data_IF_067011832547
#
_entry.id   IF_067011832547
#
_cell.length_a   1.000
_cell.length_b   1.000
_cell.length_c   1.000
_cell.angle_alpha   90.00
_cell.angle_beta   90.00
_cell.angle_gamma   90.00
#
_symmetry.space_group_name_H-M   'P 1'
#
loop_
_entity.id
_entity.type
_entity.pdbx_description
1 polymer ?
#
# COMPACT_ATOMS: atom_id res chain seq x y z
N UNK A 1 20.74 8.13 19.43
CA UNK A 1 20.25 9.78 19.08
C UNK A 1 18.99 9.52 19.40
N UNK A 2 18.68 11.23 19.55
CA UNK A 2 17.34 11.34 20.04
C UNK A 2 15.85 11.11 19.12
N UNK A 3 14.80 11.09 19.47
CA UNK A 3 13.92 10.88 18.46
C UNK A 3 13.62 12.25 18.07
N UNK A 4 14.30 13.28 18.44
CA UNK A 4 13.86 14.92 17.64
C UNK A 4 14.73 14.91 16.95
N UNK A 5 16.31 14.52 17.11
CA UNK A 5 16.67 14.22 16.29
C UNK A 5 16.71 13.28 15.32
N UNK A 6 16.38 12.30 15.03
CA UNK A 6 15.79 11.49 14.02
C UNK A 6 14.97 12.33 13.34
N UNK A 7 13.92 13.19 13.78
CA UNK A 7 12.56 13.88 13.09
C UNK A 7 13.20 14.86 12.29
N UNK A 8 14.52 15.71 13.00
CA UNK A 8 14.94 16.60 12.12
C UNK A 8 15.56 16.54 11.06
N UNK A 9 16.47 14.95 11.10
CA UNK A 9 17.24 14.38 10.16
C UNK A 9 16.01 14.27 9.01
N UNK A 10 15.05 13.30 9.23
CA UNK A 10 14.07 12.88 8.27
C UNK A 10 13.82 14.14 7.69
N UNK A 11 13.48 14.61 8.16
CA UNK A 11 12.53 16.09 7.93
C UNK A 11 13.58 16.86 7.14
N UNK A 12 14.49 16.98 6.72
CA UNK A 12 15.94 17.68 6.12
C UNK A 12 16.03 16.76 4.77
N UNK A 13 16.00 15.27 4.91
CA UNK A 13 15.78 14.21 3.79
C UNK A 13 14.58 14.77 3.20
N UNK A 14 13.55 14.66 3.26
CA UNK A 14 12.03 14.94 2.92
C UNK A 14 12.75 15.89 2.12
N UNK A 15 12.82 17.03 2.99
CA UNK A 15 13.09 18.32 2.72
C UNK A 15 13.98 18.77 0.68
N UNK A 16 15.10 17.82 0.84
CA UNK A 16 16.57 17.40 -0.09
C UNK A 16 15.21 17.02 -1.05
N UNK A 17 14.48 15.79 -0.84
CA UNK A 17 14.40 14.86 -1.88
C UNK A 17 13.26 15.81 -3.02
N UNK A 18 12.16 16.44 -1.95
CA UNK A 18 11.16 17.01 -2.23
C UNK A 18 11.93 17.97 -3.88
N UNK A 19 12.82 18.83 -3.53
CA UNK A 19 13.66 19.49 -4.23
C UNK A 19 14.08 18.82 -4.82
N UNK A 20 14.99 17.45 -5.27
CA UNK A 20 15.01 16.86 -6.50
C UNK A 20 14.00 16.38 -7.34
N UNK A 21 13.31 15.87 -6.49
CA UNK A 21 11.75 15.41 -7.67
C UNK A 21 11.40 16.17 -8.15
N UNK A 22 11.16 17.77 -7.69
CA UNK A 22 10.45 18.72 -8.27
C UNK A 22 11.21 19.00 -9.41
N UNK A 23 12.66 19.00 -8.78
CA UNK A 23 13.98 19.53 -10.60
C UNK A 23 13.65 18.30 -11.87
N UNK A 24 13.32 17.52 -11.30
CA UNK A 24 13.14 16.06 -11.88
C UNK A 24 12.27 16.38 -12.92
N UNK A 25 10.88 16.55 -12.59
CA UNK A 25 9.60 16.35 -13.37
C UNK A 25 9.56 18.12 -14.06
N UNK A 26 9.72 18.92 -13.20
CA UNK A 26 9.57 19.89 -14.52
C UNK A 26 10.81 20.52 -15.21
N UNK A 27 12.31 19.79 -15.12
CA UNK A 27 13.04 19.87 -16.16
C UNK A 27 12.72 19.64 -17.21
N UNK A 28 12.58 20.27 -18.56
CA UNK A 28 12.36 19.80 -19.81
C UNK A 28 13.24 18.34 -20.36
N UNK A 29 14.58 18.37 -20.22
CA UNK A 29 15.03 17.01 -20.34
C UNK A 29 14.88 15.97 -19.67
N UNK A 30 13.99 15.78 -18.58
CA UNK A 30 14.10 14.56 -17.73
C UNK A 30 12.23 14.50 -17.43
N UNK A 31 11.57 16.09 -17.28
CA UNK A 31 9.92 15.32 -17.10
C UNK A 31 9.03 14.92 -18.06
N UNK A 32 7.83 14.28 -17.42
CA UNK A 32 6.69 13.85 -18.01
C UNK A 32 6.02 15.02 -19.09
N UNK A 33 5.55 14.31 -19.86
CA UNK A 33 4.87 15.28 -21.03
C UNK A 33 3.52 16.18 -20.30
N UNK A 34 2.79 15.23 -19.53
CA UNK A 34 1.75 15.97 -18.30
C UNK A 34 2.64 17.32 -17.51
N UNK A 35 3.41 16.93 -17.14
CA UNK A 35 4.48 17.82 -15.99
C UNK A 35 4.51 18.95 -16.58
N UNK A 36 5.25 18.81 -17.65
CA UNK A 36 5.65 19.96 -18.05
C UNK A 36 4.49 20.75 -19.30
N UNK A 37 3.47 20.24 -19.65
CA UNK A 37 2.55 20.89 -20.06
C UNK A 37 1.71 21.70 -18.35
N UNK A 38 1.68 20.86 -17.87
CA UNK A 38 0.69 21.59 -16.24
C UNK A 38 2.53 23.03 -15.61
N UNK A 39 3.02 22.56 -16.04
CA UNK A 39 4.29 24.21 -15.34
C UNK A 39 3.54 25.33 -16.11
N UNK A 40 2.89 25.47 -17.59
CA UNK A 40 2.75 26.25 -18.12
C UNK A 40 1.39 26.82 -17.59
N UNK A 41 0.69 26.57 -16.49
CA UNK A 41 -1.11 26.60 -16.07
C UNK A 41 -0.20 26.94 -14.75
N UNK A 42 1.34 26.82 -13.89
CA UNK A 42 0.90 27.17 -12.75
C UNK A 42 1.17 29.10 -12.82
N UNK A 43 0.91 29.31 -11.67
CA UNK A 43 0.82 30.94 -11.43
C UNK A 43 2.40 31.10 -10.61
N UNK A 44 3.53 30.38 -10.17
CA UNK A 44 4.71 30.04 -9.77
C UNK A 44 5.55 28.87 -10.62
N UNK A 45 7.00 29.26 -10.51
CA UNK A 45 7.98 28.49 -10.91
C UNK A 45 8.56 27.49 -10.44
N UNK A 46 7.77 26.03 -10.27
CA UNK A 46 8.59 25.12 -9.50
C UNK A 46 9.94 25.16 -9.62
N UNK A 47 10.74 25.25 -10.38
CA UNK A 47 12.34 25.35 -10.74
C UNK A 47 12.66 26.04 -9.63
N UNK A 48 12.05 27.21 -9.77
CA UNK A 48 12.74 28.20 -8.45
C UNK A 48 12.30 28.28 -7.13
N UNK A 49 10.64 28.37 -7.07
CA UNK A 49 9.82 28.65 -5.70
C UNK A 49 9.88 27.68 -5.08
N UNK A 50 10.43 26.35 -5.62
CA UNK A 50 10.00 25.03 -4.62
C UNK A 50 11.65 24.59 -4.34
N UNK A 51 11.57 25.01 -2.69
CA UNK A 51 12.74 24.33 -1.98
C UNK A 51 12.56 23.42 -0.63
N UNK A 52 11.22 23.09 -0.54
CA UNK A 52 11.44 22.30 0.92
C UNK A 52 10.05 21.15 0.55
N UNK A 53 9.54 20.91 1.38
CA UNK A 53 8.30 19.72 1.34
C UNK A 53 7.23 20.64 1.57
N UNK A 54 7.73 21.48 2.47
CA UNK A 54 6.24 22.47 2.43
C UNK A 54 5.57 23.38 1.42
N UNK A 55 6.41 23.57 0.70
CA UNK A 55 6.33 24.46 -0.59
C UNK A 55 5.41 24.22 -1.42
N UNK A 56 5.27 22.32 -1.25
CA UNK A 56 4.68 21.85 -2.06
C UNK A 56 2.38 22.46 -2.16
N UNK A 57 2.36 22.94 -0.68
CA UNK A 57 1.19 23.65 -0.78
C UNK A 57 0.84 24.90 -1.41
N UNK A 58 1.91 25.00 -2.50
CA UNK A 58 1.98 26.13 -3.81
C UNK A 58 0.90 25.33 -4.68
N UNK A 59 1.09 23.90 -5.33
CA UNK A 59 0.41 23.04 -5.98
C UNK A 59 -1.26 22.72 -5.92
N UNK A 60 -1.98 23.09 -7.07
CA UNK A 60 -2.94 22.78 -6.91
C UNK A 60 -3.21 21.59 -6.04
N UNK A 61 -4.22 20.82 -5.85
CA UNK A 61 -4.60 19.17 -5.46
C UNK A 61 -4.39 18.25 -6.91
N UNK A 62 -4.02 17.26 -6.44
CA UNK A 62 -3.98 16.08 -7.50
C UNK A 62 -5.24 15.80 -7.58
N UNK A 63 -5.42 15.43 -9.39
CA UNK A 63 -6.88 15.00 -9.51
C UNK A 63 -6.72 13.97 -9.76
N UNK A 64 -7.42 12.43 -9.26
CA UNK A 64 -7.80 11.35 -9.35
C UNK A 64 -7.97 11.25 -10.79
N UNK A 65 -8.67 11.86 -11.44
CA UNK A 65 -9.25 12.14 -12.59
C UNK A 65 -8.19 12.02 -13.91
N UNK A 66 -7.25 12.16 -13.67
CA UNK A 66 -6.43 12.69 -14.98
C UNK A 66 -5.57 11.40 -14.99
N UNK A 67 -6.05 10.27 -14.11
CA UNK A 67 -4.98 9.05 -14.41
C UNK A 67 -5.94 7.83 -15.68
N UNK A 68 -7.07 8.71 -15.43
CA UNK A 68 -8.33 8.45 -16.73
C UNK A 68 -8.15 8.44 -18.47
N UNK A 69 -8.35 7.36 -19.16
CA UNK A 69 -8.68 7.88 -20.47
C UNK A 69 -6.54 7.89 -21.16
N UNK A 70 -6.24 8.50 -22.07
CA UNK A 70 -4.79 8.16 -22.61
C UNK A 70 -4.50 9.83 -23.85
N UNK A 71 -3.47 9.67 -24.47
CA UNK A 71 -2.35 7.89 -24.08
C UNK A 71 -1.49 8.38 -22.65
N UNK A 72 -1.45 7.23 -22.46
CA UNK A 72 -0.79 7.17 -20.85
C UNK A 72 0.70 7.31 -21.22
N UNK A 73 1.26 7.32 -22.09
CA UNK A 73 2.39 7.62 -22.35
C UNK A 73 2.93 9.22 -22.01
N UNK A 74 1.85 9.69 -21.77
CA UNK A 74 1.99 11.54 -21.02
C UNK A 74 2.31 11.53 -19.85
N UNK A 75 2.76 10.03 -19.16
CA UNK A 75 3.09 9.66 -17.84
C UNK A 75 4.51 9.37 -17.64
N UNK A 76 5.01 9.51 -18.63
CA UNK A 76 6.63 8.79 -18.74
C UNK A 76 7.39 9.64 -18.90
N UNK A 77 8.03 10.17 -17.74
CA UNK A 77 9.18 11.26 -18.05
C UNK A 77 10.06 11.08 -18.90
N UNK A 78 10.60 11.93 -19.57
CA UNK A 78 11.81 11.65 -20.92
C UNK A 78 12.59 11.36 -20.40
N UNK A 79 13.32 11.54 -18.64
CA UNK A 79 14.93 10.57 -18.26
C UNK A 79 14.47 8.90 -18.21
N UNK A 80 13.08 8.33 -18.13
CA UNK A 80 12.83 7.18 -18.20
C UNK A 80 12.40 6.29 -19.95
N UNK A 81 12.49 7.60 -20.43
CA UNK A 81 11.53 7.22 -21.85
C UNK A 81 12.07 5.60 -22.53
N UNK A 82 12.94 5.35 -22.21
CA UNK A 82 13.82 3.80 -22.63
C UNK A 82 13.50 2.79 -21.84
N UNK A 83 12.95 2.77 -20.19
CA UNK A 83 12.82 2.05 -19.36
C UNK A 83 11.42 1.34 -19.82
N UNK A 84 11.72 0.05 -19.43
CA UNK A 84 10.32 -0.74 -19.56
C UNK A 84 9.05 -0.28 -18.81
N UNK A 85 8.21 0.19 -19.41
CA UNK A 85 6.66 0.46 -18.86
C UNK A 85 5.55 -0.17 -18.66
N UNK A 86 5.14 0.12 -17.35
CA UNK A 86 4.20 -0.61 -16.82
C UNK A 86 2.58 -0.15 -16.61
N UNK A 87 1.80 -0.48 -16.79
CA UNK A 87 0.73 0.11 -16.18
C UNK A 87 -0.04 -0.52 -14.85
N UNK A 88 -0.32 -0.12 -13.76
CA UNK A 88 -1.29 -0.96 -12.96
C UNK A 88 -3.01 0.23 -13.05
N UNK A 89 -3.65 -1.00 -13.05
CA UNK A 89 -4.86 -0.15 -13.20
C UNK A 89 -5.65 -0.24 -11.62
N UNK A 90 -6.87 0.77 -11.25
CA UNK A 90 -7.79 0.83 -9.84
C UNK A 90 -9.04 1.37 -10.80
N UNK A 91 -10.05 0.68 -9.80
CA UNK A 91 -11.02 0.24 -10.53
C UNK A 91 -11.65 -0.34 -11.81
N UNK A 92 -12.19 0.27 -12.82
CA UNK A 92 -12.92 -0.55 -13.66
C UNK A 92 -14.26 -1.11 -13.71
N UNK A 93 -14.76 -0.96 -12.60
CA UNK A 93 -16.45 -1.86 -12.73
C UNK A 93 -17.31 -1.17 -13.41
N UNK A 94 -17.33 0.34 -14.25
CA UNK A 94 -18.72 0.75 -14.07
C UNK A 94 -17.78 1.86 -15.35
N UNK A 95 -16.30 1.59 -15.80
CA UNK A 95 -15.82 2.76 -16.71
C UNK A 95 -14.40 2.80 -16.67
N UNK A 96 -13.88 3.92 -17.43
CA UNK A 96 -12.34 3.63 -17.85
C UNK A 96 -11.27 3.67 -16.76
N UNK A 97 -10.71 2.82 -16.00
CA UNK A 97 -9.77 2.14 -14.83
C UNK A 97 -8.66 3.99 -15.17
N UNK A 98 -8.65 4.28 -14.02
CA UNK A 98 -7.35 4.34 -13.75
C UNK A 98 -6.14 4.32 -13.60
N UNK A 99 -5.24 4.73 -14.71
CA UNK A 99 -4.15 3.69 -14.94
C UNK A 99 -2.58 4.53 -14.38
N UNK A 100 -2.07 4.22 -13.23
CA UNK A 100 -1.04 4.20 -13.03
C UNK A 100 0.32 3.85 -13.85
N UNK A 101 1.11 4.76 -14.48
CA UNK A 101 2.47 4.28 -15.10
C UNK A 101 3.27 4.27 -14.22
N UNK A 102 3.98 2.65 -13.95
CA UNK A 102 5.37 2.81 -13.49
C UNK A 102 6.37 2.24 -14.02
N UNK A 103 7.51 2.05 -13.55
CA UNK A 103 8.98 1.50 -14.49
C UNK A 103 9.33 0.96 -13.14
N UNK A 104 9.79 1.35 -12.24
CA UNK A 104 10.50 0.63 -11.28
C UNK A 104 10.30 0.67 -9.93
N UNK A 105 9.12 1.60 -9.79
CA UNK A 105 8.71 2.22 -8.39
C UNK A 105 8.46 0.68 -7.52
N UNK A 106 7.50 0.20 -8.15
CA UNK A 106 6.97 -1.25 -7.74
C UNK A 106 8.46 -2.50 -7.28
N UNK A 107 9.35 -1.88 -7.65
CA UNK A 107 10.53 -2.64 -7.35
C UNK A 107 11.08 -2.32 -6.15
N UNK A 108 11.56 -0.95 -5.81
CA UNK A 108 12.24 -0.06 -5.06
C UNK A 108 11.24 -0.37 -4.09
N UNK A 109 10.06 0.14 -4.16
CA UNK A 109 9.20 0.18 -2.91
C UNK A 109 9.22 -1.02 -2.45
N UNK A 110 9.21 -2.16 -2.62
CA UNK A 110 9.44 -3.67 -2.10
C UNK A 110 10.60 -3.97 -1.46
N UNK A 111 11.64 -3.54 -2.23
CA UNK A 111 13.13 -3.50 -1.89
C UNK A 111 12.91 -2.92 -0.60
N UNK A 112 12.77 -1.87 -0.45
CA UNK A 112 12.97 -0.99 0.69
C UNK A 112 11.79 -1.35 1.82
N UNK A 113 10.53 -2.45 1.52
CA UNK A 113 9.71 -2.85 2.45
C UNK A 113 10.48 -4.10 3.04
N UNK A 114 11.21 -4.73 1.86
CA UNK A 114 12.09 -6.06 2.54
C UNK A 114 12.86 -5.77 3.58
N UNK A 115 13.78 -4.65 3.74
CA UNK A 115 14.38 -4.23 4.95
C UNK A 115 13.62 -3.99 6.69
N UNK A 116 12.72 -3.90 5.69
CA UNK A 116 11.74 -3.88 7.25
C UNK A 116 11.22 -5.26 7.88
N UNK A 117 11.28 -6.21 7.23
CA UNK A 117 10.49 -7.69 7.55
C UNK A 117 11.91 -8.97 8.20
N UNK A 118 11.44 -9.03 9.70
CA UNK A 118 12.32 -9.69 10.44
C UNK A 118 13.08 -10.94 9.50
N UNK A 119 14.16 -11.16 9.43
CA UNK A 119 14.46 -12.36 8.71
C UNK A 119 14.48 -13.82 9.39
N UNK A 120 13.67 -13.92 10.82
CA UNK A 120 13.54 -14.99 11.64
C UNK A 120 12.09 -15.37 10.58
N UNK A 121 10.55 -14.12 10.58
CA UNK A 121 9.47 -15.01 9.99
C UNK A 121 9.53 -14.66 8.59
N UNK A 122 10.70 -13.91 8.09
CA UNK A 122 10.21 -13.75 6.91
C UNK A 122 12.24 -14.20 5.96
N UNK A 123 12.61 -15.72 6.23
CA UNK A 123 13.75 -16.10 6.04
C UNK A 123 14.18 -15.99 4.38
N UNK A 124 15.01 -15.05 4.41
CA UNK A 124 15.87 -15.30 2.53
C UNK A 124 15.68 -16.08 2.39
N UNK A 125 15.83 -16.63 0.63
CA UNK A 125 15.78 -18.09 0.33
C UNK A 125 14.07 -18.68 0.78
N UNK A 126 12.98 -18.09 1.33
CA UNK A 126 12.38 -18.66 1.47
C UNK A 126 11.21 -18.38 0.45
N UNK A 127 10.16 -19.57 0.34
CA UNK A 127 8.77 -19.23 -0.83
C UNK A 127 8.08 -18.59 -0.44
N UNK A 128 7.45 -18.36 -0.72
CA UNK A 128 6.20 -16.99 -0.84
C UNK A 128 4.85 -17.11 -1.97
N UNK A 129 3.79 -17.65 -0.97
CA UNK A 129 2.05 -17.36 -1.69
C UNK A 129 1.89 -16.00 -1.65
N UNK A 130 1.30 -15.58 -2.91
CA UNK A 130 0.59 -14.56 -3.30
C UNK A 130 -1.26 -15.02 -3.42
N UNK A 131 -1.71 -14.45 -2.12
CA UNK A 131 -3.20 -15.24 -1.76
C UNK A 131 -3.80 -13.89 -2.33
N UNK A 132 -3.59 -13.00 -3.63
CA UNK A 132 -4.73 -11.81 -3.64
C UNK A 132 -4.50 -11.54 -5.08
N UNK A 133 -5.10 -10.31 -5.63
CA UNK A 133 -5.48 -9.86 -6.78
C UNK A 133 -4.39 -10.14 -7.91
N UNK A 134 -4.54 -10.62 -9.22
CA UNK A 134 -3.69 -10.74 -9.94
C UNK A 134 -3.94 -9.75 -10.78
N UNK A 135 -3.29 -10.55 -12.62
CA UNK A 135 -3.09 -8.91 -13.71
C UNK A 135 -3.07 -8.22 -13.70
N UNK A 136 -3.76 -6.59 -14.05
CA UNK A 136 -3.24 -5.49 -13.70
C UNK A 136 -2.84 -4.78 -12.52
N UNK A 137 -3.22 -5.68 -11.77
CA UNK A 137 -2.92 -4.85 -10.34
C UNK A 137 -1.56 -4.89 -9.45
N UNK A 138 -0.88 -4.13 -9.08
CA UNK A 138 0.49 -3.62 -8.70
C UNK A 138 0.31 -4.92 -8.32
N UNK A 139 0.16 -5.03 -6.95
CA UNK A 139 0.54 -6.59 -5.93
C UNK A 139 1.29 -7.77 -6.63
N UNK A 140 0.74 -8.08 -7.35
CA UNK A 140 1.24 -9.42 -8.24
C UNK A 140 2.71 -9.87 -8.78
N UNK A 141 3.14 -7.91 -9.34
CA UNK A 141 4.44 -7.83 -9.82
C UNK A 141 5.30 -7.60 -8.35
N UNK A 142 4.39 -7.09 -7.72
CA UNK A 142 5.16 -6.02 -6.44
C UNK A 142 5.94 -7.20 -5.43
N UNK A 143 4.97 -8.50 -4.84
CA UNK A 143 5.00 -9.55 -4.09
C UNK A 143 5.95 -10.38 -4.81
N UNK A 144 5.84 -10.55 -6.12
CA UNK A 144 6.68 -11.85 -7.18
C UNK A 144 8.03 -11.25 -6.81
N UNK A 145 8.63 -9.82 -7.19
CA UNK A 145 9.66 -9.39 -6.73
C UNK A 145 10.29 -9.25 -5.65
N UNK A 146 9.49 -9.10 -4.31
CA UNK A 146 10.07 -9.03 -3.49
C UNK A 146 10.32 -10.80 -2.88
N UNK A 147 9.91 -11.85 -3.17
CA UNK A 147 9.95 -13.02 -3.31
C UNK A 147 11.36 -13.67 -3.37
N UNK A 148 11.54 -12.69 -5.00
CA UNK A 148 13.11 -13.41 -5.75
C UNK A 148 14.27 -12.04 -5.31
N UNK A 149 13.70 -11.27 -4.79
CA UNK A 149 14.71 -10.01 -4.50
C UNK A 149 15.63 -10.85 -2.94
N UNK A 150 14.58 -11.26 -2.38
CA UNK A 150 15.25 -12.09 -0.80
C UNK A 150 15.47 -13.75 -1.36
N UNK A 151 15.01 -13.91 -2.49
CA UNK A 151 16.08 -14.95 -3.14
C UNK A 151 15.19 -16.60 -3.00
N UNK A 152 14.01 -15.78 -3.10
CA UNK A 152 12.94 -17.15 -2.73
C UNK A 152 11.86 -17.55 -4.55
N UNK A 153 11.03 -18.51 -4.63
CA UNK A 153 9.97 -18.29 -5.61
C UNK A 153 8.82 -18.06 -4.79
N UNK A 154 7.70 -17.00 -6.03
CA UNK A 154 7.02 -16.77 -5.75
C UNK A 154 5.63 -17.50 -6.45
N UNK A 155 4.72 -17.90 -5.88
CA UNK A 155 3.64 -19.15 -6.03
C UNK A 155 2.61 -17.80 -5.87
N UNK A 156 1.42 -18.04 -7.08
CA UNK A 156 0.40 -16.96 -7.41
C UNK A 156 -0.86 -17.93 -7.62
N UNK A 157 -2.54 -17.08 -6.89
CA UNK A 157 -3.72 -17.35 -7.15
C UNK A 157 -3.92 -16.91 -8.67
N UNK A 158 -4.88 -17.26 -9.27
CA UNK A 158 -5.71 -16.45 -9.92
C UNK A 158 -6.82 -16.05 -9.39
N UNK A 159 -7.04 -14.64 -8.57
CA UNK A 159 -7.86 -13.83 -8.26
C UNK A 159 -8.22 -12.57 -9.47
N UNK A 160 -9.56 -12.46 -9.79
CA UNK A 160 -10.15 -11.37 -10.24
C UNK A 160 -11.39 -10.47 -9.26
N UNK A 161 -10.58 -9.53 -8.83
CA UNK A 161 -11.59 -8.47 -8.13
C UNK A 161 -12.52 -7.95 -9.10
N UNK A 162 -12.20 -7.51 -9.94
CA UNK A 162 -13.49 -7.23 -10.76
C UNK A 162 -14.54 -7.97 -10.64
N UNK A 163 -14.81 -9.16 -11.28
CA UNK A 163 -15.63 -10.05 -11.28
C UNK A 163 -16.12 -9.95 -10.07
N UNK A 164 -15.65 -10.15 -8.70
CA UNK A 164 -16.30 -10.29 -6.83
C UNK A 164 -17.26 -9.11 -6.72
N UNK A 165 -16.28 -7.80 -6.82
CA UNK A 165 -17.47 -6.59 -7.29
C UNK A 165 -18.71 -6.25 -8.26
N UNK A 166 -18.73 -7.23 -8.98
CA UNK A 166 -19.73 -7.53 -9.90
C UNK A 166 -21.26 -8.56 -9.48
N UNK A 167 -20.17 -10.08 -8.43
CA UNK A 167 -20.76 -10.91 -8.06
C UNK A 167 -21.72 -9.64 -6.33
N UNK A 168 -21.08 -8.95 -6.25
CA UNK A 168 -21.60 -8.02 -4.67
C UNK A 168 -22.35 -7.30 -5.23
N UNK A 169 -22.47 -6.25 -6.52
CA UNK A 169 -23.40 -5.26 -7.45
C UNK A 169 -25.02 -6.47 -7.57
N UNK A 170 -24.49 -7.08 -7.76
CA UNK A 170 -25.61 -8.16 -8.72
C UNK A 170 -26.26 -8.86 -7.37
N UNK A 171 -26.05 -8.89 -6.16
CA UNK A 171 -26.76 -9.50 -5.03
C UNK A 171 -26.36 -11.18 -5.02
N UNK A 172 -25.25 -11.54 -5.97
CA UNK A 172 -25.40 -13.11 -5.88
C UNK A 172 -24.20 -14.04 -5.50
N UNK A 173 -24.59 -13.93 -3.61
CA UNK A 173 -23.79 -13.98 -2.52
C UNK A 173 -23.20 -15.39 -2.57
N UNK A 174 -24.29 -16.64 -3.19
CA UNK A 174 -23.59 -18.11 -2.96
C UNK A 174 -22.59 -17.79 -4.21
N UNK A 175 -22.35 -17.36 -5.51
CA UNK A 175 -21.15 -16.73 -6.33
C UNK A 175 -19.87 -16.19 -5.85
N UNK A 176 -20.52 -15.73 -5.19
CA UNK A 176 -19.45 -15.10 -4.13
C UNK A 176 -18.15 -16.04 -3.31
N UNK A 177 -19.27 -16.61 -2.66
CA UNK A 177 -18.87 -17.81 -2.05
C UNK A 177 -17.56 -19.11 -2.31
N UNK A 178 -18.52 -19.13 -3.11
CA UNK A 178 -18.55 -19.89 -4.73
C UNK A 178 -16.76 -19.46 -4.72
N UNK A 179 -16.75 -18.53 -5.02
CA UNK A 179 -15.88 -18.37 -6.33
C UNK A 179 -14.41 -17.68 -5.00
N UNK A 180 -14.81 -17.44 -3.77
CA UNK A 180 -13.48 -17.06 -2.34
C UNK A 180 -13.49 -18.33 -2.31
N UNK A 181 -14.24 -19.49 -1.86
CA UNK A 181 -13.83 -20.64 -1.76
C UNK A 181 -13.01 -21.42 -3.04
N UNK A 182 -12.96 -21.00 -3.89
CA UNK A 182 -12.29 -21.49 -5.25
C UNK A 182 -10.72 -20.96 -5.28
N UNK A 183 -10.83 -19.77 -4.69
CA UNK A 183 -9.64 -18.94 -4.56
C UNK A 183 -8.56 -20.03 -3.66
N UNK A 184 -9.36 -20.33 -2.40
CA UNK A 184 -8.62 -21.02 -1.20
C UNK A 184 -8.44 -22.14 -1.71
N UNK A 185 -8.85 -22.87 -2.42
CA UNK A 185 -8.84 -24.09 -2.64
C UNK A 185 -7.41 -24.28 -3.75
N UNK A 186 -7.27 -23.09 -4.58
CA UNK A 186 -5.85 -23.01 -5.22
C UNK A 186 -5.12 -23.07 -4.22
N UNK A 187 -5.29 -21.97 -3.40
CA UNK A 187 -4.06 -21.49 -2.17
C UNK A 187 -3.28 -22.84 -1.24
N UNK A 188 -4.64 -23.74 -1.24
CA UNK A 188 -4.18 -25.19 -0.43
C UNK A 188 -3.98 -26.09 -1.12
N UNK A 189 -4.08 -25.99 -2.29
CA UNK A 189 -3.27 -27.06 -3.42
C UNK A 189 -1.57 -26.54 -3.72
N UNK A 190 -1.47 -25.39 -3.61
CA UNK A 190 -0.35 -25.13 -3.54
C UNK A 190 0.32 -25.00 -1.91
N UNK A 191 -0.01 -24.68 -1.08
CA UNK A 191 0.68 -25.15 0.31
C UNK A 191 0.86 -26.79 0.77
N UNK A 192 0.17 -27.57 0.28
CA UNK A 192 0.14 -28.83 0.22
C UNK A 192 1.02 -29.64 -0.95
N UNK A 193 1.37 -29.08 -2.26
CA UNK A 193 2.10 -29.46 -2.92
C UNK A 193 3.94 -29.71 -2.67
N UNK A 194 4.25 -29.42 -1.27
CA UNK A 194 5.62 -29.55 -0.81
C UNK A 194 6.62 -28.69 -1.46
N UNK A 195 6.15 -27.67 -1.53
CA UNK A 195 6.74 -26.61 -2.13
C UNK A 195 7.74 -25.74 -1.16
N UNK A 196 7.45 -25.96 0.59
CA UNK A 196 7.77 -25.20 1.15
C UNK A 196 7.76 -23.62 1.47
N UNK A 197 6.63 -23.50 1.24
CA UNK A 197 6.16 -21.91 1.38
C UNK A 197 5.87 -21.63 3.16
N UNK A 198 6.77 -20.51 3.07
CA UNK A 198 7.08 -20.10 4.61
C UNK A 198 6.50 -18.53 4.68
N UNK A 199 6.55 -17.96 3.82
CA UNK A 199 5.67 -16.55 3.52
C UNK A 199 4.82 -16.59 2.64
N UNK A 200 4.36 -15.11 2.88
CA UNK A 200 2.55 -15.09 2.60
C UNK A 200 2.29 -14.10 2.64
N UNK A 201 1.59 -13.29 0.87
CA UNK A 201 0.91 -12.07 1.08
C UNK A 201 -0.60 -12.57 1.12
N UNK A 202 -1.61 -11.77 1.91
CA UNK A 202 -2.83 -11.75 1.81
C UNK A 202 -3.93 -10.47 2.24
N UNK A 203 -5.18 -11.12 2.33
CA UNK A 203 -6.04 -9.50 3.04
C UNK A 203 -6.61 -10.59 4.17
N UNK A 204 -7.56 -9.40 5.02
CA UNK A 204 -8.06 -10.37 6.14
C UNK A 204 -8.85 -11.18 5.72
N UNK A 205 -10.16 -11.25 4.84
CA UNK A 205 -10.77 -12.14 4.40
C UNK A 205 -10.51 -13.41 4.22
N UNK A 206 -9.79 -13.03 2.74
CA UNK A 206 -8.97 -14.07 2.46
C UNK A 206 -8.37 -15.48 3.61
N UNK A 207 -7.50 -14.39 4.38
CA UNK A 207 -6.89 -15.00 5.52
C UNK A 207 -7.88 -15.52 6.77
N UNK A 208 -8.92 -15.15 7.22
CA UNK A 208 -10.04 -16.17 7.59
C UNK A 208 -10.25 -17.10 7.11
N UNK A 209 -10.42 -17.09 5.30
CA UNK A 209 -10.89 -18.08 4.75
C UNK A 209 -10.11 -19.45 4.68
N UNK A 210 -8.83 -18.72 4.93
CA UNK A 210 -8.00 -20.02 4.40
C UNK A 210 -7.88 -20.82 5.83
N UNK A 211 -7.88 -20.20 7.10
CA UNK A 211 -8.13 -20.75 8.31
C UNK A 211 -8.79 -21.23 8.59
N UNK A 212 -9.96 -20.95 7.90
CA UNK A 212 -11.46 -21.85 8.36
C UNK A 212 -11.18 -23.38 7.54
N UNK A 213 -10.37 -23.18 6.38
CA UNK A 213 -10.61 -24.48 5.36
C UNK A 213 -9.68 -24.99 5.48
N UNK A 214 -8.64 -24.74 6.39
CA UNK A 214 -7.35 -25.61 6.69
C UNK A 214 -7.83 -25.93 8.05
N UNK A 215 -8.65 -25.46 9.16
CA UNK A 215 -9.48 -26.35 10.06
C UNK A 215 -10.04 -27.27 9.86
N UNK A 216 -10.77 -27.07 9.22
CA UNK A 216 -12.25 -27.73 8.44
C UNK A 216 -11.26 -28.92 8.18
N UNK A 217 -9.51 -28.74 7.92
CA UNK A 217 -9.20 -29.97 7.20
C UNK A 217 -8.22 -30.82 7.99
N UNK A 218 -8.25 -30.14 9.40
CA UNK A 218 -7.42 -31.03 11.03
C UNK A 218 -6.10 -29.85 10.68
N UNK A 219 -6.23 -28.84 10.18
CA UNK A 219 -4.84 -28.23 9.88
C UNK A 219 -4.81 -26.85 10.61
N UNK A 220 -3.55 -26.14 10.45
CA UNK A 220 -3.68 -24.45 10.61
C UNK A 220 -2.57 -23.69 9.61
N UNK A 221 -2.45 -22.49 9.91
CA UNK A 221 -1.19 -21.51 8.80
C UNK A 221 -0.38 -22.37 9.18
N UNK A 222 0.07 -22.32 10.69
CA UNK A 222 1.56 -22.35 10.99
C UNK A 222 1.85 -24.22 10.82
N UNK A 223 1.05 -25.17 10.60
CA UNK A 223 0.95 -26.33 10.26
C UNK A 223 1.72 -26.57 8.52
N UNK A 224 0.62 -25.80 7.90
CA UNK A 224 1.31 -25.20 6.28
C UNK A 224 2.61 -24.73 6.70
N UNK A 225 3.36 -24.36 7.36
CA UNK A 225 4.91 -24.02 7.24
C UNK A 225 4.85 -22.53 7.06
N UNK A 226 3.64 -21.74 7.53
CA UNK A 226 4.31 -20.21 7.07
C UNK A 226 4.52 -19.85 8.53
N UNK A 227 5.40 -18.71 8.22
CA UNK A 227 6.63 -17.84 9.70
C UNK A 227 6.11 -16.29 9.00
N UNK A 228 5.70 -15.65 7.95
CA UNK A 228 5.24 -14.36 7.70
C UNK A 228 4.29 -14.61 7.01
N UNK A 229 3.18 -13.18 7.71
CA UNK A 229 2.15 -12.84 6.59
C UNK A 229 2.36 -10.74 6.86
N UNK A 230 2.74 -11.17 5.48
CA UNK A 230 2.43 -9.29 5.38
C UNK A 230 1.25 -9.16 4.88
N UNK A 231 0.53 -8.05 5.37
CA UNK A 231 -1.12 -8.49 5.02
C UNK A 231 -2.06 -7.17 4.67
N UNK A 232 -2.43 -6.82 3.47
CA UNK A 232 -2.92 -5.40 2.61
C UNK A 232 -4.40 -5.51 2.67
N UNK A 233 -4.83 -3.99 2.69
CA UNK A 233 -6.49 -3.55 2.58
C UNK A 233 -6.83 -3.08 3.41
N UNK A 234 -7.69 -2.72 3.44
CA UNK A 234 -8.09 -1.62 4.58
C UNK A 234 -9.95 -2.38 5.78
N UNK A 235 -9.62 -3.35 5.40
CA UNK A 235 -10.42 -4.46 6.53
C UNK A 235 -10.17 -4.35 8.00
N UNK A 236 -8.37 -4.03 7.98
CA UNK A 236 -8.35 -4.41 9.29
C UNK A 236 -8.74 -3.37 10.66
N UNK A 237 -9.54 -3.74 11.31
CA UNK A 237 -10.00 -3.29 12.45
C UNK A 237 -9.09 -3.51 13.69
N UNK A 238 -9.02 -2.79 15.05
CA UNK A 238 -8.29 -3.76 15.73
C UNK A 238 -8.90 -4.96 16.74
N UNK A 239 -10.47 -4.77 16.54
CA UNK A 239 -10.73 -5.77 16.91
C UNK A 239 -10.46 -7.34 15.81
N UNK A 240 -10.51 -6.91 14.53
CA UNK A 240 -9.99 -8.23 14.00
C UNK A 240 -8.68 -8.49 13.77
N UNK A 241 -7.92 -7.45 13.74
CA UNK A 241 -6.61 -7.82 14.06
C UNK A 241 -5.82 -8.50 15.42
N UNK A 242 -7.16 -8.51 16.43
CA UNK A 242 -6.91 -9.34 17.66
C UNK A 242 -7.41 -10.47 17.29
N UNK A 243 -8.32 -11.05 16.76
CA UNK A 243 -8.71 -12.29 16.00
C UNK A 243 -7.48 -12.73 15.74
N UNK A 244 -7.04 -11.99 14.70
CA UNK A 244 -6.10 -12.78 14.04
C UNK A 244 -5.01 -13.10 14.54
N UNK A 245 -4.36 -12.32 15.68
CA UNK A 245 -3.31 -12.81 16.58
C UNK A 245 -3.58 -14.15 17.42
N UNK A 246 -4.57 -13.25 18.19
CA UNK A 246 -5.00 -14.17 19.35
C UNK A 246 -5.10 -16.00 18.70
N UNK A 247 -6.46 -15.74 18.08
CA UNK A 247 -7.18 -16.80 17.45
C UNK A 247 -6.82 -17.40 16.09
N UNK A 248 -6.43 -17.00 15.17
CA UNK A 248 -6.15 -17.29 13.99
C UNK A 248 -4.38 -17.57 13.50
N UNK A 249 -3.62 -17.03 14.58
CA UNK A 249 -2.18 -17.35 14.36
C UNK A 249 -1.58 -17.36 15.58
N UNK A 250 -2.64 -18.41 16.98
CA UNK A 250 -2.25 -19.16 17.99
C UNK A 250 -1.51 -17.68 19.26
N UNK A 251 -1.57 -16.77 18.41
CA UNK A 251 -1.06 -16.11 19.82
C UNK A 251 0.30 -14.78 19.07
N UNK A 252 1.01 -14.45 19.86
CA UNK A 252 2.39 -13.38 19.50
C UNK A 252 3.06 -14.67 18.28
N UNK A 253 3.34 -13.85 17.81
CA UNK A 253 4.62 -14.53 17.14
C UNK A 253 5.86 -14.99 18.00
N UNK A 254 5.74 -15.20 19.08
CA UNK A 254 6.52 -16.33 20.08
C UNK A 254 5.77 -16.89 20.30
N UNK A 255 4.52 -17.17 20.52
CA UNK A 255 3.57 -18.26 21.02
C UNK A 255 3.14 -19.07 19.55
N UNK A 256 2.90 -18.63 19.00
CA UNK A 256 2.05 -18.93 17.88
C UNK A 256 2.90 -19.20 15.94
N UNK A 257 4.00 -18.35 16.43
CA UNK A 257 5.38 -18.71 15.29
C UNK A 257 5.01 -18.22 14.31
N UNK A 258 3.71 -17.61 14.17
CA UNK A 258 3.69 -16.82 12.35
C UNK A 258 3.53 -15.29 12.96
N UNK A 259 4.26 -14.26 12.27
CA UNK A 259 4.40 -13.12 12.37
C UNK A 259 3.61 -12.20 11.32
N UNK A 260 2.43 -11.41 11.73
CA UNK A 260 2.04 -10.89 10.86
C UNK A 260 1.88 -9.17 11.06
N UNK A 261 2.61 -8.29 9.78
CA UNK A 261 2.73 -7.25 9.26
C UNK A 261 1.70 -6.60 8.36
N UNK A 262 0.34 -5.94 8.99
CA UNK A 262 -0.37 -5.08 8.22
C UNK A 262 0.17 -3.90 7.26
N UNK A 263 0.01 -3.55 6.32
CA UNK A 263 0.39 -2.58 5.55
C UNK A 263 -1.09 -2.23 5.09
N UNK A 264 -0.65 -0.44 4.93
CA UNK A 264 -1.39 0.51 4.06
C UNK A 264 -1.10 0.30 2.64
N UNK A 265 -1.71 0.53 1.60
CA UNK A 265 -0.89 0.83 0.38
C UNK A 265 -1.76 1.00 -0.42
N UNK A 266 -1.93 1.89 -1.77
CA UNK A 266 -2.60 2.26 -2.46
C UNK A 266 -1.81 2.26 -3.47
N UNK A 267 -2.45 1.85 -4.78
CA UNK A 267 -1.37 2.62 -6.55
C UNK A 267 -0.80 3.62 -6.52
N UNK A 268 -1.21 4.89 -5.26
CA UNK A 268 -0.36 5.78 -5.62
C UNK A 268 0.78 5.98 -5.00
N UNK A 269 0.28 5.43 -4.08
CA UNK A 269 2.04 5.96 -3.13
C UNK A 269 2.79 4.97 -2.82
N UNK A 270 2.32 3.53 -2.97
CA UNK A 270 3.71 2.43 -2.33
C UNK A 270 2.97 1.87 -1.20
N UNK A 271 3.50 1.54 -0.53
CA UNK A 271 3.18 0.34 0.73
C UNK A 271 3.40 1.26 1.94
N UNK A 272 2.60 2.23 3.29
CA UNK A 272 3.22 2.09 4.18
C UNK A 272 3.24 0.67 5.24
N UNK A 273 4.51 0.76 5.88
CA UNK A 273 4.35 -0.46 6.91
C UNK A 273 3.61 0.18 8.52
N UNK A 274 3.31 -0.88 9.14
CA UNK A 274 2.70 -0.82 10.74
C UNK A 274 3.62 -0.73 11.73
N UNK A 275 3.40 0.25 12.67
CA UNK A 275 4.11 -0.20 13.76
C UNK A 275 3.92 -1.57 14.52
N UNK A 276 4.93 -2.92 14.83
CA UNK A 276 4.23 -3.91 15.49
C UNK A 276 3.27 -4.02 16.35
N UNK A 277 2.04 -4.89 15.82
CA UNK A 277 0.88 -4.90 16.82
C UNK A 277 1.05 -5.50 18.11
N UNK A 278 0.56 -5.28 18.97
CA UNK A 278 0.73 -5.79 20.52
C UNK A 278 -0.31 -5.15 21.21
N UNK A 279 -0.84 -6.46 22.16
CA UNK A 279 -1.67 -6.65 22.71
C UNK A 279 -1.84 -5.50 24.12
N UNK A 280 -0.34 -4.58 24.55
CA UNK A 280 -0.59 -3.48 25.29
C UNK A 280 -1.43 -2.06 24.28
N UNK A 281 -1.08 -2.33 22.93
CA UNK A 281 -1.26 -1.18 22.29
C UNK A 281 -2.82 -1.32 21.38
N UNK A 282 -3.67 -2.37 22.40
CA UNK A 282 -5.38 -2.53 22.22
C UNK A 282 -5.12 -3.03 20.96
N UNK A 283 -4.04 -3.73 19.90
CA UNK A 283 -3.76 -4.46 18.55
C UNK A 283 -4.13 -3.16 17.40
N UNK A 284 -4.22 -2.28 17.96
CA UNK A 284 -4.26 -0.41 17.04
C UNK A 284 -3.18 -1.04 15.81
N UNK A 285 -3.55 -0.55 14.94
CA UNK A 285 -2.43 -0.38 13.65
C UNK A 285 -2.05 1.15 13.28
N UNK A 286 -0.93 1.35 13.59
CA UNK A 286 -1.07 2.81 13.07
C UNK A 286 0.54 2.32 11.77
N UNK A 287 -0.07 3.63 10.69
CA UNK A 287 0.72 3.05 9.06
C UNK A 287 1.64 4.37 8.98
N UNK A 288 2.91 4.14 8.64
CA UNK A 288 3.43 5.74 8.40
C UNK A 288 3.96 4.83 6.89
N UNK A 289 3.81 6.43 6.16
CA UNK A 289 4.57 6.51 4.68
C UNK A 289 5.91 6.32 4.53
N UNK A 290 6.29 5.70 3.52
CA UNK A 290 7.98 5.15 3.02
C UNK A 290 8.17 6.64 2.45
N UNK A 291 8.52 7.37 3.62
CA UNK A 291 9.80 8.38 3.19
C UNK A 291 11.07 8.38 3.20
N UNK A 292 11.39 9.52 1.80
CA UNK A 292 11.21 10.28 1.01
C UNK A 292 10.22 9.85 0.24
N UNK A 293 9.96 8.76 -0.09
CA UNK A 293 9.41 8.81 -1.72
C UNK A 293 7.97 8.62 -1.41
N UNK A 294 7.14 8.50 -0.60
CA UNK A 294 6.06 9.38 0.04
C UNK A 294 6.06 9.81 1.46
N UNK A 295 4.80 11.03 1.41
CA UNK A 295 4.59 11.33 2.67
C UNK A 295 2.69 11.29 2.99
N UNK A 296 2.81 11.37 4.45
CA UNK A 296 1.31 11.76 4.53
C UNK A 296 1.16 12.58 5.60
N UNK A 297 0.26 13.22 5.18
CA UNK A 297 -0.29 14.25 6.53
C UNK A 297 -1.96 13.66 6.68
N UNK A 298 -2.39 13.96 8.19
CA UNK A 298 -3.49 13.80 8.41
C UNK A 298 -4.26 15.38 8.66
N UNK A 299 -5.49 15.77 7.31
CA UNK A 299 -5.56 17.34 7.66
C UNK A 299 -7.63 17.31 8.02
N UNK A 300 -7.32 18.74 8.16
CA UNK A 300 -8.56 19.39 8.89
C UNK A 300 -10.23 18.78 7.74
N UNK A 301 -10.87 18.02 7.79
CA UNK A 301 -11.90 17.85 7.11
C UNK A 301 -12.42 19.65 6.05
N UNK A 302 -12.77 20.52 6.58
CA UNK A 302 -12.98 21.87 5.80
C UNK A 302 -11.94 22.62 5.40
N UNK A 303 -10.50 22.01 5.60
CA UNK A 303 -9.25 22.76 5.16
C UNK A 303 -8.16 21.94 5.47
N UNK A 304 -7.67 21.73 4.15
CA UNK A 304 -6.53 20.62 3.90
C UNK A 304 -5.59 21.46 3.77
N UNK A 305 -5.07 22.31 4.50
CA UNK A 305 -3.93 23.11 4.27
C UNK A 305 -3.49 23.15 5.51
N UNK A 306 -4.75 22.87 6.78
CA UNK A 306 -4.35 22.78 8.29
C UNK A 306 -4.04 20.79 8.23
N UNK A 307 -2.93 20.92 8.88
CA UNK A 307 -2.99 19.49 9.86
C UNK A 307 -2.81 19.54 10.98
N UNK A 308 -4.06 18.17 11.42
CA UNK A 308 -4.95 18.32 12.64
C UNK A 308 -3.97 17.98 13.74
N UNK A 309 -4.04 18.25 15.40
CA UNK A 309 -3.23 18.07 16.08
C UNK A 309 -3.51 16.24 16.32
N UNK A 310 -1.99 15.95 17.31
CA UNK A 310 -1.61 14.95 17.81
C UNK A 310 -3.09 13.76 18.18
N UNK A 311 -3.03 12.47 17.90
CA UNK A 311 -4.46 11.91 18.13
C UNK A 311 -5.61 12.56 17.50
N UNK A 312 -5.70 13.23 16.63
CA UNK A 312 -7.17 14.12 16.35
C UNK A 312 -7.17 13.40 15.12
N UNK A 313 -8.55 13.36 14.55
CA UNK A 313 -8.85 12.94 13.20
C UNK A 313 -9.41 13.94 12.80
N UNK A 314 -8.77 13.31 11.02
CA UNK A 314 -9.01 14.07 9.76
C UNK A 314 -8.68 13.41 8.45
N UNK A 315 -8.89 14.18 7.49
CA UNK A 315 -8.83 13.01 6.24
C UNK A 315 -6.84 12.94 5.58
N UNK A 316 -6.67 11.91 4.99
CA UNK A 316 -5.53 11.61 4.65
C UNK A 316 -5.03 12.26 3.51
N UNK A 317 -4.27 13.24 3.10
CA UNK A 317 -3.66 13.54 2.02
C UNK A 317 -1.99 12.80 1.79
N UNK A 318 -2.01 12.52 0.65
CA UNK A 318 -0.99 11.37 -0.05
C UNK A 318 -0.24 12.65 -0.78
N UNK A 319 1.48 12.36 -0.50
CA UNK A 319 1.82 12.88 -1.41
C UNK A 319 3.08 11.96 -1.90
N UNK A 320 3.16 11.99 -2.97
CA UNK A 320 4.18 10.84 -3.54
C UNK A 320 5.02 11.47 -5.02
N UNK A 321 6.55 11.45 -4.20
CA UNK A 321 7.70 12.15 -4.76
C UNK A 321 8.67 10.73 -4.87
N UNK A 322 8.71 10.16 -6.37
CA UNK A 322 9.39 9.78 -7.19
C UNK A 322 9.69 9.44 -8.61
N UNK A 323 10.56 9.60 -9.16
CA UNK A 323 11.23 10.25 -10.54
C UNK A 323 10.28 9.71 -11.37
N UNK A 324 9.35 8.61 -11.21
CA UNK A 324 8.76 8.21 -12.25
C UNK A 324 7.40 8.68 -12.01
N UNK A 325 6.58 9.21 -10.99
CA UNK A 325 5.29 9.69 -10.93
C UNK A 325 5.09 10.87 -9.18
N UNK A 326 4.42 11.81 -9.55
CA UNK A 326 5.04 12.64 -8.99
C UNK A 326 3.54 13.38 -8.30
N UNK A 327 3.25 13.43 -7.15
CA UNK A 327 1.19 14.08 -6.57
C UNK A 327 1.84 15.03 -5.69
N UNK A 328 1.53 15.76 -5.75
CA UNK A 328 1.86 17.33 -4.76
C UNK A 328 0.31 17.43 -3.72
N UNK A 329 0.01 16.39 -3.44
CA UNK A 329 -0.86 16.23 -2.41
C UNK A 329 -2.60 15.52 -3.00
N UNK A 330 -2.59 14.63 -2.79
CA UNK A 330 -3.74 14.26 -2.80
C UNK A 330 -4.70 13.53 -1.36
N UNK A 331 -5.91 14.52 -1.55
CA UNK A 331 -6.79 13.65 -0.94
C UNK A 331 -7.61 12.29 -0.99
N UNK A 332 -6.89 11.99 0.14
CA UNK A 332 -7.38 10.34 -0.16
C UNK A 332 -8.73 9.80 0.08
N UNK A 333 -9.42 8.65 -0.18
CA UNK A 333 -11.02 8.33 -0.08
C UNK A 333 -10.67 7.67 1.61
N UNK A 334 -10.13 8.25 2.46
CA UNK A 334 -10.02 7.57 3.61
C UNK A 334 -9.61 8.49 5.11
N UNK A 335 -9.75 8.42 5.32
CA UNK A 335 -9.70 9.34 7.20
C UNK A 335 -9.33 8.23 8.15
N UNK A 336 -8.43 9.20 9.40
CA UNK A 336 -8.11 8.26 10.13
C UNK A 336 -7.49 9.35 11.33
N UNK A 337 -6.57 8.81 12.56
CA UNK A 337 -6.35 9.78 13.54
C UNK A 337 -4.69 9.91 13.26
N UNK A 338 -4.07 10.93 12.99
CA UNK A 338 -2.45 11.97 13.34
C UNK A 338 -1.82 10.85 14.41
N UNK A 339 -1.13 10.13 14.01
CA UNK A 339 -0.33 9.14 15.12
C UNK A 339 1.42 9.90 15.25
N UNK A 340 1.93 9.65 16.70
CA UNK A 340 3.20 10.17 16.92
C UNK A 340 4.18 9.39 15.87
N UNK A 341 5.60 10.18 15.76
CA UNK A 341 6.80 9.29 15.15
C UNK A 341 7.36 8.68 16.59
N UNK A 342 7.97 7.29 15.80
CA UNK A 342 8.69 6.87 16.28
C UNK A 342 10.05 6.41 16.35
N UNK A 343 10.68 5.63 16.92
CA UNK A 343 12.50 5.40 16.50
C UNK A 343 12.10 4.88 15.22
N UNK A 344 11.67 3.76 14.63
CA UNK A 344 12.02 3.49 13.34
C UNK A 344 11.11 4.55 12.21
N UNK A 345 10.38 4.91 12.42
CA UNK A 345 9.82 5.94 11.63
C UNK A 345 9.99 7.17 12.20
N UNK A 346 10.34 8.12 12.44
CA UNK A 346 10.73 9.67 12.88
C UNK A 346 9.80 10.53 12.09
N UNK A 347 8.78 9.97 11.68
CA UNK A 347 8.03 10.99 11.33
C UNK A 347 6.73 10.24 11.16
N UNK A 348 5.09 11.83 11.22
CA UNK A 348 3.73 11.06 11.86
C UNK A 348 3.12 9.82 10.75
N UNK A 349 2.47 9.53 11.39
CA UNK A 349 1.53 8.35 10.92
C UNK A 349 0.22 8.42 10.95
N UNK A 350 -0.67 7.35 10.67
CA UNK A 350 -2.00 7.62 10.92
C UNK A 350 -2.20 6.31 11.20
N UNK A 351 -3.29 6.22 12.14
CA UNK A 351 -3.98 5.25 12.54
C UNK A 351 -5.58 5.10 12.51
N UNK A 352 -5.86 4.04 12.53
CA UNK A 352 -7.62 3.95 12.29
C UNK A 352 -8.25 4.46 10.91
N UNK A 353 -7.31 3.51 9.71
CA UNK A 353 -8.05 4.17 8.31
C UNK A 353 -8.91 3.06 8.17
N UNK A 354 -9.48 4.69 7.48
CA UNK A 354 -11.44 3.93 6.96
C UNK A 354 -11.69 5.14 6.02
N UNK A 355 -12.72 4.22 5.43
CA UNK A 355 -13.38 5.17 4.20
C UNK A 355 -13.74 6.50 4.72
N UNK A 356 -13.80 7.91 4.15
CA UNK A 356 -14.10 8.88 4.13
C UNK A 356 -15.35 9.42 4.25
N UNK A 357 -16.19 9.82 5.63
CA UNK A 357 -17.46 9.58 5.97
C UNK A 357 -18.45 10.00 5.23
N UNK A 358 -17.74 11.12 4.00
CA UNK A 358 -18.71 11.91 2.86
C UNK A 358 -18.62 11.14 1.92
N UNK A 359 -18.13 10.28 1.26
CA UNK A 359 -17.83 8.93 0.17
C UNK A 359 -18.36 7.86 0.87
N UNK A 360 -18.59 7.21 2.03
CA UNK A 360 -18.72 5.86 2.38
C UNK A 360 -19.84 5.57 1.95
N UNK A 361 -20.93 6.38 1.71
CA UNK A 361 -21.92 6.08 1.12
C UNK A 361 -22.38 5.66 -0.66
N UNK A 362 -21.43 5.55 -1.10
CA UNK A 362 -21.66 5.66 -2.26
C UNK A 362 -19.72 4.74 -2.95
N UNK A 363 -19.00 4.19 -2.01
CA UNK A 363 -18.42 2.98 -2.58
C UNK A 363 -18.62 1.90 -2.24
N UNK A 364 -18.99 0.72 -3.34
CA UNK A 364 -18.68 -0.24 -2.66
C UNK A 364 -16.80 -0.98 -3.02
N UNK A 365 -16.51 -1.06 -1.68
CA UNK A 365 -15.22 -1.62 -1.51
C UNK A 365 -15.30 -3.30 -1.90
N UNK A 366 -14.60 -3.47 -3.24
CA UNK A 366 -14.20 -4.78 -3.77
C UNK A 366 -12.84 -5.63 -2.57
N UNK A 367 -12.93 -5.76 -0.90
CA UNK A 367 -11.95 -5.63 -0.56
C UNK A 367 -12.79 -7.13 -0.12
N UNK A 368 -11.55 -8.12 -0.36
CA UNK A 368 -11.71 -9.88 -0.47
C UNK A 368 -10.49 -10.07 0.27
#
# INVERSE_FOLDING_TARGET
>A
MSLDTAIAEAKAKLDAHTHEIVQWHFHESTGSPFWLEKKSELNFDPLTEVKCFDDLKKFPLFEDDWLRGGPVRRWVPKGYENEPVYVFETGGTTGVPKSRVVMRDHWIDYEMFSDTLPEEHFPKGANWLMLGPSGPRRLRLAVEHLAQHRGGICFCVDLDPRWVVKLIKKGWMEHLEEYKKHCIDQAITILTAGHDIKCMFTTPKLLESLGDALEERGSSIQEMGIKGIFSGGTEFTPQWTRYAVEELLGGSPEEGGVFMTPTYGNTLMGLACSKPITAADQYKISYYAPQPRAATEVVEFEDHTQVVGMGGTGRVKLYTLTKEFFVPGFLERDEGEREAPFDKFPWDGVSGVRPFHELASSTTVGVY
#
